data_IF_849696094408
#
_entry.id   IF_849696094408
#
_cell.length_a   1.000
_cell.length_b   1.000
_cell.length_c   1.000
_cell.angle_alpha   90.00
_cell.angle_beta   90.00
_cell.angle_gamma   90.00
#
_symmetry.space_group_name_H-M   'P 1'
#
loop_
_entity.id
_entity.type
_entity.pdbx_description
1 polymer ?
#
# COMPACT_ATOMS: atom_id res chain seq x y z
N UNK A 1 37.29 8.05 10.11
CA UNK A 1 36.55 7.38 9.94
C UNK A 1 35.01 8.18 10.54
N UNK A 2 34.38 9.12 10.32
CA UNK A 2 33.39 9.62 11.14
C UNK A 2 32.23 8.82 11.36
N UNK A 3 32.15 7.97 12.62
CA UNK A 3 31.17 6.63 12.82
C UNK A 3 30.14 7.03 12.95
N UNK A 4 29.01 7.10 12.49
CA UNK A 4 27.83 7.20 12.20
C UNK A 4 27.16 6.96 14.19
N UNK A 5 26.84 7.96 14.35
CA UNK A 5 26.40 7.71 15.91
C UNK A 5 24.80 7.39 15.95
N UNK A 6 24.91 5.79 17.10
CA UNK A 6 23.71 5.05 17.05
C UNK A 6 22.89 5.68 17.51
N UNK A 7 21.43 6.01 17.06
CA UNK A 7 20.43 6.86 18.21
C UNK A 7 19.74 6.49 18.67
N UNK A 8 19.15 6.81 20.07
CA UNK A 8 19.08 6.10 21.00
C UNK A 8 18.03 5.50 20.89
N UNK A 9 17.45 4.33 21.57
CA UNK A 9 15.82 3.63 21.61
C UNK A 9 15.75 3.52 20.23
N UNK A 10 16.39 3.32 19.56
CA UNK A 10 15.81 2.60 18.08
C UNK A 10 16.45 1.59 17.28
N UNK A 11 17.50 1.50 17.89
CA UNK A 11 18.75 -0.02 17.55
C UNK A 11 18.95 -0.95 18.45
N UNK A 12 18.52 -0.51 19.66
CA UNK A 12 18.88 -1.33 21.30
C UNK A 12 18.57 -2.01 21.44
N UNK A 13 18.32 -3.47 20.41
CA UNK A 13 18.32 -4.34 20.02
C UNK A 13 18.86 -5.06 19.05
N UNK A 14 19.91 -4.27 18.49
CA UNK A 14 20.94 -4.82 17.35
C UNK A 14 22.61 -4.71 18.52
N UNK A 15 23.41 -5.58 17.94
CA UNK A 15 24.59 -5.72 18.68
C UNK A 15 25.50 -4.68 17.95
N UNK A 16 26.42 -4.09 18.23
CA UNK A 16 27.52 -3.29 17.79
C UNK A 16 28.02 -3.58 16.43
N UNK A 17 28.31 -4.81 16.24
CA UNK A 17 28.56 -5.18 14.69
C UNK A 17 27.56 -5.19 13.68
N UNK A 18 25.94 -5.35 14.16
CA UNK A 18 24.98 -5.73 13.43
C UNK A 18 24.72 -3.86 12.99
N UNK A 19 24.59 -3.41 13.97
CA UNK A 19 24.51 -2.07 13.57
C UNK A 19 25.18 -1.55 12.63
N UNK A 20 26.66 -1.47 12.69
CA UNK A 20 27.78 -1.04 11.92
C UNK A 20 27.71 -1.68 10.24
N UNK A 21 26.91 -2.66 10.37
CA UNK A 21 26.58 -3.90 9.24
C UNK A 21 25.82 -3.19 8.10
N UNK A 22 24.51 -2.40 8.87
CA UNK A 22 23.42 -1.73 8.33
C UNK A 22 23.96 -0.63 8.28
N UNK A 23 24.83 0.30 8.65
CA UNK A 23 25.30 1.54 8.17
C UNK A 23 26.11 0.98 7.18
N UNK A 24 27.10 0.48 7.12
CA UNK A 24 27.73 0.40 6.49
C UNK A 24 26.76 -0.13 4.83
N UNK A 25 25.63 -0.81 4.57
CA UNK A 25 25.01 -1.25 3.87
C UNK A 25 24.17 0.06 3.24
N UNK A 26 23.55 1.35 3.90
CA UNK A 26 22.88 2.74 3.77
C UNK A 26 24.03 3.18 3.18
N UNK A 27 25.32 3.61 3.61
CA UNK A 27 26.36 3.99 3.01
C UNK A 27 27.00 3.69 1.79
N UNK A 28 26.85 2.83 1.73
CA UNK A 28 27.23 2.23 0.61
C UNK A 28 26.30 2.24 -0.52
N UNK A 29 24.57 2.00 -0.68
CA UNK A 29 23.44 2.30 -1.00
C UNK A 29 23.24 3.77 -1.73
N UNK A 30 23.71 4.79 -0.88
CA UNK A 30 23.77 6.04 -0.40
C UNK A 30 24.68 6.48 -1.31
N UNK A 31 25.87 6.16 -1.52
CA UNK A 31 26.92 6.91 -2.70
C UNK A 31 26.87 6.55 -3.99
N UNK A 32 26.34 5.21 -3.87
CA UNK A 32 26.09 4.44 -5.30
C UNK A 32 24.99 5.63 -6.40
N UNK A 33 23.93 5.86 -5.50
CA UNK A 33 22.46 6.05 -5.27
C UNK A 33 23.21 7.72 -6.11
N UNK A 34 23.56 8.63 -5.14
CA UNK A 34 24.62 9.77 -5.45
C UNK A 34 25.12 9.90 -6.32
N UNK A 35 25.83 8.89 -6.77
CA UNK A 35 26.61 8.85 -8.29
C UNK A 35 25.57 8.70 -9.47
N UNK A 36 24.61 7.48 -9.27
CA UNK A 36 24.18 7.60 -10.37
C UNK A 36 23.37 8.77 -11.00
N UNK A 37 22.76 9.92 -9.68
CA UNK A 37 21.68 11.04 -9.54
C UNK A 37 22.82 12.18 -10.05
N UNK A 38 24.40 12.29 -9.93
CA UNK A 38 25.36 13.43 -10.32
C UNK A 38 25.64 13.03 -11.47
N UNK A 39 25.50 11.72 -12.19
CA UNK A 39 25.70 11.23 -13.94
C UNK A 39 24.55 11.78 -14.57
N UNK A 40 23.41 12.05 -13.98
CA UNK A 40 22.33 11.91 -14.88
C UNK A 40 22.33 13.95 -14.97
N UNK A 41 21.71 14.27 -16.70
CA UNK A 41 21.98 15.14 -17.12
C UNK A 41 21.32 16.41 -16.59
N UNK A 42 20.31 16.40 -15.81
CA UNK A 42 18.87 16.69 -14.74
C UNK A 42 20.37 17.71 -13.57
N UNK A 43 20.95 17.06 -13.75
CA UNK A 43 21.89 17.20 -12.06
C UNK A 43 23.03 17.94 -12.63
N UNK A 44 23.28 18.37 -14.12
CA UNK A 44 24.43 19.48 -14.69
C UNK A 44 24.43 20.36 -13.51
N UNK A 45 25.71 20.79 -13.29
CA UNK A 45 26.17 21.90 -12.54
C UNK A 45 26.03 23.14 -12.98
N UNK A 46 25.53 24.11 -12.33
CA UNK A 46 25.11 25.52 -12.79
C UNK A 46 27.04 25.60 -13.00
N UNK A 47 27.48 26.22 -14.06
CA UNK A 47 29.03 26.42 -14.32
C UNK A 47 29.15 27.29 -13.10
N UNK A 48 30.46 27.04 -12.34
CA UNK A 48 30.52 27.59 -11.24
C UNK A 48 31.82 28.66 -11.54
N UNK A 49 31.39 29.88 -11.18
CA UNK A 49 32.48 31.00 -11.78
C UNK A 49 33.83 30.86 -11.19
N UNK A 50 34.69 31.52 -12.12
CA UNK A 50 35.76 31.12 -11.20
C UNK A 50 36.02 32.36 -9.99
N UNK A 51 36.73 31.94 -9.30
CA UNK A 51 37.09 32.08 -7.95
C UNK A 51 38.51 33.20 -7.58
N UNK A 52 38.98 33.72 -6.87
CA UNK A 52 40.10 34.33 -6.83
C UNK A 52 40.89 33.11 -5.88
N UNK A 53 41.87 32.98 -6.65
CA UNK A 53 42.99 31.97 -6.62
C UNK A 53 42.77 30.50 -7.09
N UNK A 54 41.96 30.41 -7.58
CA UNK A 54 41.32 28.96 -8.47
C UNK A 54 42.91 28.50 -8.89
N UNK A 55 43.86 27.38 -8.93
CA UNK A 55 44.62 26.62 -9.58
C UNK A 55 44.57 25.43 -10.07
N UNK A 56 45.17 25.81 -11.24
CA UNK A 56 44.57 24.33 -12.21
C UNK A 56 43.33 24.09 -12.50
N UNK A 57 42.72 22.58 -11.96
CA UNK A 57 41.56 21.77 -12.62
C UNK A 57 40.62 22.07 -10.96
N UNK A 58 41.09 22.79 -10.23
CA UNK A 58 40.20 23.25 -9.18
C UNK A 58 38.23 23.63 -8.77
N UNK A 59 38.59 24.20 -10.40
CA UNK A 59 36.89 24.76 -11.03
C UNK A 59 36.34 23.87 -11.38
N UNK A 60 36.79 22.86 -12.02
CA UNK A 60 36.41 21.41 -12.51
C UNK A 60 35.61 20.82 -11.08
N UNK A 61 36.86 20.31 -10.36
CA UNK A 61 36.55 19.33 -8.90
C UNK A 61 35.85 19.96 -8.28
N UNK A 62 35.37 21.11 -8.15
CA UNK A 62 34.61 22.17 -7.58
C UNK A 62 33.06 22.20 -7.91
N UNK A 63 32.71 22.20 -9.40
CA UNK A 63 31.54 21.52 -9.99
C UNK A 63 31.57 21.06 -10.10
N UNK A 64 31.80 19.58 -9.94
CA UNK A 64 32.02 17.91 -9.66
C UNK A 64 31.68 17.80 -8.52
N UNK A 65 32.25 18.12 -7.45
CA UNK A 65 31.53 18.06 -6.19
C UNK A 65 30.30 18.73 -5.80
N UNK A 66 29.96 20.36 -6.25
CA UNK A 66 28.69 20.72 -5.81
C UNK A 66 27.42 19.86 -6.75
N UNK A 67 28.02 19.46 -7.80
CA UNK A 67 27.07 17.90 -8.64
C UNK A 67 26.75 17.49 -7.91
N UNK A 68 27.79 16.58 -6.82
CA UNK A 68 27.39 15.61 -6.07
C UNK A 68 27.27 15.93 -4.55
N UNK A 69 27.28 17.07 -3.96
CA UNK A 69 26.13 17.64 -2.81
C UNK A 69 24.62 17.49 -3.83
N UNK A 70 24.41 18.41 -4.57
CA UNK A 70 23.12 18.16 -4.80
C UNK A 70 22.22 17.14 -5.30
N UNK A 71 23.35 16.22 -6.03
CA UNK A 71 22.27 14.96 -5.95
C UNK A 71 22.36 13.84 -4.93
N UNK A 72 23.08 14.44 -3.51
CA UNK A 72 22.97 13.51 -2.44
C UNK A 72 21.70 14.23 -1.29
N UNK A 73 21.73 15.69 -1.64
CA UNK A 73 20.29 16.01 -1.39
C UNK A 73 18.89 15.29 -1.84
N UNK A 74 19.05 15.12 -3.53
CA UNK A 74 17.87 14.20 -4.01
C UNK A 74 17.77 13.12 -3.51
N UNK A 75 18.84 12.02 -3.77
CA UNK A 75 18.95 10.84 -2.97
C UNK A 75 18.60 10.85 -1.57
N UNK A 76 18.89 11.45 -1.20
CA UNK A 76 18.37 11.84 0.71
C UNK A 76 16.69 11.90 0.47
N UNK A 77 16.52 13.11 -0.35
CA UNK A 77 14.85 13.04 -0.69
C UNK A 77 14.15 11.82 -0.89
N UNK A 78 14.71 11.47 -2.32
CA UNK A 78 13.99 9.95 -2.97
C UNK A 78 14.19 8.80 -1.62
N UNK A 79 15.36 8.69 -0.98
CA UNK A 79 15.00 7.48 0.24
C UNK A 79 13.82 7.78 1.38
N UNK A 80 14.26 9.16 1.58
CA UNK A 80 12.90 9.40 2.87
C UNK A 80 11.47 9.04 2.02
N UNK A 81 11.12 9.61 1.02
CA UNK A 81 9.82 9.72 0.18
C UNK A 81 9.76 8.19 -0.01
N UNK A 82 10.83 7.09 -0.40
CA UNK A 82 10.46 5.88 -0.42
C UNK A 82 10.39 4.80 1.02
N UNK A 83 11.33 5.23 1.94
CA UNK A 83 10.86 5.15 3.04
C UNK A 83 9.43 5.07 3.78
N UNK A 84 9.11 6.16 3.58
CA UNK A 84 7.66 6.69 4.11
C UNK A 84 6.74 5.95 3.40
N UNK A 85 6.54 5.46 2.10
CA UNK A 85 5.66 5.20 1.31
C UNK A 85 5.66 3.50 1.73
N UNK A 86 7.25 2.85 2.09
CA UNK A 86 7.15 1.75 2.47
C UNK A 86 6.42 1.13 3.33
N UNK A 87 6.83 2.42 5.07
CA UNK A 87 6.44 2.23 6.02
C UNK A 87 4.43 2.41 6.11
N UNK A 88 4.37 3.18 5.21
CA UNK A 88 3.01 3.33 5.35
C UNK A 88 1.77 1.91 4.56
N UNK A 89 2.64 1.26 3.32
CA UNK A 89 2.44 -0.14 3.19
C UNK A 89 2.21 -1.18 4.20
N UNK A 90 3.78 -1.39 5.25
CA UNK A 90 3.73 -2.07 6.33
C UNK A 90 2.53 -1.67 7.24
N UNK A 91 2.34 -0.46 7.56
CA UNK A 91 1.35 -0.14 8.73
C UNK A 91 -0.13 -0.55 7.89
N UNK A 92 -0.36 -0.70 6.81
CA UNK A 92 -1.75 -0.74 6.07
C UNK A 92 -1.98 -2.21 6.23
N UNK A 93 -0.86 -3.19 6.22
CA UNK A 93 -0.88 -4.76 6.12
C UNK A 93 -0.90 -4.51 7.62
N UNK A 94 -0.28 -4.58 8.60
CA UNK A 94 -0.39 -4.41 9.83
C UNK A 94 -2.14 -4.38 10.59
N UNK A 95 -2.75 -2.94 9.85
CA UNK A 95 -4.01 -3.25 9.82
C UNK A 95 -4.87 -4.11 9.24
N UNK A 96 -4.68 -4.58 8.21
CA UNK A 96 -5.14 -5.85 7.61
C UNK A 96 -5.08 -6.83 8.69
N UNK A 97 -4.02 -7.34 9.01
CA UNK A 97 -3.47 -8.27 10.26
C UNK A 97 -4.11 -7.92 11.18
N UNK A 98 -5.35 -6.78 12.01
CA UNK A 98 -5.37 -6.42 13.03
C UNK A 98 -5.50 -5.59 13.91
N UNK A 99 -4.30 -5.10 13.24
CA UNK A 99 -3.46 -3.80 14.12
C UNK A 99 -4.18 -2.64 14.56
N UNK A 100 -4.30 -1.59 15.51
CA UNK A 100 -4.59 -0.75 15.93
C UNK A 100 -3.89 1.09 15.82
N UNK A 101 -4.60 1.76 15.60
CA UNK A 101 -3.63 3.02 15.54
C UNK A 101 -2.67 2.82 17.09
N UNK A 102 -3.60 2.06 17.95
CA UNK A 102 -2.02 2.22 19.40
C UNK A 102 -1.32 1.64 19.15
N UNK A 103 -1.62 0.44 18.65
CA UNK A 103 -0.70 -0.81 18.34
C UNK A 103 0.61 -0.07 17.47
N UNK A 104 0.15 0.65 16.36
CA UNK A 104 0.96 1.70 15.26
C UNK A 104 1.85 3.13 16.03
N UNK A 105 1.23 3.34 17.27
CA UNK A 105 1.54 3.99 17.64
C UNK A 105 3.08 3.87 18.78
N UNK A 106 2.76 2.70 19.54
CA UNK A 106 3.49 1.68 20.57
C UNK A 106 4.73 1.12 19.04
N UNK A 107 4.64 0.76 18.20
CA UNK A 107 5.88 0.36 17.53
C UNK A 107 6.59 1.35 16.73
N UNK A 108 5.90 2.79 17.29
CA UNK A 108 6.77 3.98 16.62
C UNK A 108 7.58 4.45 17.71
N UNK A 109 7.37 4.18 18.84
CA UNK A 109 7.47 5.19 20.19
C UNK A 109 6.74 6.70 19.87
N UNK A 110 5.46 6.40 19.76
CA UNK A 110 4.55 7.48 19.64
C UNK A 110 3.03 7.24 20.02
N UNK A 111 2.30 8.54 20.07
CA UNK A 111 1.06 8.36 20.66
C UNK A 111 0.11 7.56 19.46
N UNK A 112 -1.04 7.12 19.77
CA UNK A 112 -2.18 6.95 18.87
C UNK A 112 -2.29 8.08 17.72
N UNK A 113 -2.72 9.53 18.69
CA UNK A 113 -2.79 10.22 17.99
C UNK A 113 -2.01 11.10 16.73
N UNK A 114 -0.71 10.40 16.93
CA UNK A 114 0.92 10.61 15.74
C UNK A 114 0.40 9.94 15.14
N UNK A 115 0.24 8.40 15.31
CA UNK A 115 -0.26 7.45 14.37
C UNK A 115 -1.10 7.83 13.42
N UNK A 116 -2.75 8.38 13.82
CA UNK A 116 -3.40 9.17 13.40
C UNK A 116 -3.08 9.89 12.60
N UNK A 117 -2.16 10.66 12.86
CA UNK A 117 -1.64 12.17 11.82
C UNK A 117 -0.92 11.56 10.89
N UNK A 118 0.15 10.92 11.05
CA UNK A 118 0.69 10.41 10.22
C UNK A 118 0.35 9.05 8.89
N UNK A 119 -1.09 8.34 9.49
CA UNK A 119 -1.38 7.89 8.58
C UNK A 119 -3.00 7.95 8.70
N UNK A 120 -3.90 9.38 7.99
CA UNK A 120 -4.73 9.13 8.39
C UNK A 120 -6.16 8.05 7.58
N UNK A 121 -6.01 7.50 6.48
CA UNK A 121 -6.22 6.55 6.13
C UNK A 121 -6.36 5.24 6.99
N UNK A 122 -5.96 4.72 8.22
CA UNK A 122 -5.80 3.17 8.24
C UNK A 122 -6.88 3.40 9.28
N UNK A 123 -7.92 4.71 9.49
CA UNK A 123 -8.96 4.49 10.28
C UNK A 123 -10.39 4.03 9.53
N UNK A 124 -10.20 4.11 7.95
CA UNK A 124 -10.72 3.23 6.96
C UNK A 124 -10.77 1.79 7.15
N UNK A 125 -9.44 1.63 6.74
CA UNK A 125 -8.82 0.08 7.01
C UNK A 125 -9.06 -0.66 8.35
N UNK A 126 -9.44 0.27 8.74
CA UNK A 126 -9.33 -0.75 10.73
C UNK A 126 -11.23 -0.98 10.52
N UNK A 127 -11.92 -0.05 9.94
CA UNK A 127 -13.16 -0.36 10.41
C UNK A 127 -13.66 -1.04 8.83
N UNK A 128 -13.47 -1.13 7.30
CA UNK A 128 -13.67 -2.08 6.70
C UNK A 128 -13.36 -3.40 7.34
N UNK A 129 -12.00 -3.64 7.55
CA UNK A 129 -11.12 -4.68 7.68
C UNK A 129 -12.29 -5.40 8.93
N UNK A 130 -12.63 -5.21 10.06
CA UNK A 130 -13.35 -4.94 11.24
C UNK A 130 -14.95 -5.39 10.58
N UNK A 131 -15.50 -4.68 9.92
CA UNK A 131 -17.01 -5.26 9.25
C UNK A 131 -16.99 -6.15 8.25
N UNK A 132 -15.68 -6.62 7.14
CA UNK A 132 -15.74 -7.95 6.78
C UNK A 132 -15.23 -8.88 7.56
N UNK A 133 -14.64 -8.94 8.19
CA UNK A 133 -14.17 -10.05 8.99
C UNK A 133 -15.59 -10.70 9.93
N UNK A 134 -16.42 -9.77 10.48
CA UNK A 134 -17.77 -10.00 11.39
C UNK A 134 -18.85 -9.96 10.83
N UNK A 135 -18.42 -10.37 8.93
CA UNK A 135 -19.83 -10.07 8.13
C UNK A 135 -19.00 -11.71 7.15
N UNK A 136 -18.00 -11.89 7.08
CA UNK A 136 -17.61 -12.93 5.88
C UNK A 136 -18.23 -14.22 5.62
N UNK A 137 -19.07 -14.80 6.54
CA UNK A 137 -20.17 -15.84 6.07
C UNK A 137 -21.23 -15.36 5.47
N UNK A 138 -21.99 -14.22 5.81
CA UNK A 138 -22.71 -13.36 4.49
C UNK A 138 -22.42 -13.09 3.64
N UNK A 139 -21.27 -12.29 3.35
CA UNK A 139 -20.55 -11.43 2.19
C UNK A 139 -20.39 -13.34 1.43
N UNK A 140 -19.86 -14.20 1.80
CA UNK A 140 -19.67 -15.58 0.98
C UNK A 140 -21.13 -15.77 0.42
N UNK A 141 -21.80 -16.03 1.23
CA UNK A 141 -23.23 -16.50 0.90
C UNK A 141 -23.77 -15.60 -0.20
N UNK A 142 -23.83 -14.12 -0.11
CA UNK A 142 -24.19 -12.80 -1.19
C UNK A 142 -23.33 -13.29 -2.16
N UNK A 143 -21.82 -13.67 -2.43
CA UNK A 143 -20.86 -13.69 -3.18
C UNK A 143 -21.56 -15.03 -4.15
N UNK A 144 -21.92 -15.98 -3.31
CA UNK A 144 -22.02 -17.00 -3.89
C UNK A 144 -23.88 -17.03 -5.02
N UNK A 145 -24.79 -16.50 -4.09
CA UNK A 145 -25.85 -16.22 -4.75
C UNK A 145 -26.02 -15.39 -6.35
N UNK A 146 -24.72 -14.39 -6.50
CA UNK A 146 -24.98 -13.85 -7.59
C UNK A 146 -24.02 -14.31 -8.34
N UNK A 147 -22.82 -15.27 -8.34
CA UNK A 147 -22.28 -15.72 -8.89
C UNK A 147 -22.75 -16.84 -9.54
N UNK A 148 -23.91 -17.65 -8.57
CA UNK A 148 -24.89 -18.67 -9.56
C UNK A 148 -25.94 -18.28 -10.45
N UNK A 149 -26.11 -17.09 -10.74
CA UNK A 149 -26.97 -15.99 -11.72
C UNK A 149 -26.28 -15.37 -12.50
N UNK A 150 -25.08 -15.33 -12.52
CA UNK A 150 -23.96 -15.06 -13.24
C UNK A 150 -24.68 -15.38 -14.88
N UNK A 151 -24.47 -16.71 -15.62
CA UNK A 151 -25.43 -16.39 -17.15
C UNK A 151 -26.68 -15.88 -16.94
N UNK A 152 -27.48 -15.36 -16.15
CA UNK A 152 -28.83 -14.49 -16.13
C UNK A 152 -29.00 -12.97 -16.05
N UNK A 153 -27.28 -12.69 -16.07
CA UNK A 153 -27.06 -11.16 -16.20
C UNK A 153 -27.15 -10.92 -17.57
N UNK A 154 -27.85 -9.46 -18.12
CA UNK A 154 -27.31 -8.47 -19.38
C UNK A 154 -26.90 -7.99 -19.07
N UNK A 155 -26.02 -7.18 -20.07
CA UNK A 155 -24.97 -5.95 -19.62
C UNK A 155 -25.42 -4.97 -20.82
N UNK A 156 -25.54 -3.58 -21.00
CA UNK A 156 -25.13 -2.44 -22.28
C UNK A 156 -24.65 -2.93 -22.95
N UNK A 157 -24.77 -2.36 -24.43
CA UNK A 157 -23.90 -2.83 -25.40
C UNK A 157 -22.76 -2.13 -25.30
N UNK A 158 -21.54 -2.56 -25.54
CA UNK A 158 -20.17 -1.95 -25.34
C UNK A 158 -19.31 -2.11 -23.37
N UNK A 159 -20.53 -2.71 -22.31
CA UNK A 159 -20.26 -3.21 -21.43
C UNK A 159 -20.04 -4.83 -20.80
N UNK A 160 -20.17 -5.44 -21.52
CA UNK A 160 -20.18 -7.01 -20.99
C UNK A 160 -19.20 -7.21 -20.97
N UNK A 161 -17.13 -7.02 -21.43
CA UNK A 161 -16.10 -7.58 -21.57
C UNK A 161 -16.14 -6.79 -20.13
N UNK A 162 -16.40 -5.72 -19.82
CA UNK A 162 -16.84 -5.53 -18.23
C UNK A 162 -16.78 -6.00 -17.16
N UNK A 163 -18.30 -6.58 -17.00
CA UNK A 163 -19.21 -7.07 -16.47
C UNK A 163 -18.70 -8.80 -16.13
N UNK A 164 -18.04 -9.56 -17.20
CA UNK A 164 -17.45 -10.70 -17.32
C UNK A 164 -16.54 -10.49 -16.81
N UNK A 165 -15.67 -9.55 -16.90
CA UNK A 165 -14.19 -9.28 -15.89
C UNK A 165 -14.68 -9.23 -14.19
N UNK A 166 -15.55 -8.57 -14.17
CA UNK A 166 -16.15 -8.03 -12.96
C UNK A 166 -16.65 -9.52 -11.90
N UNK A 167 -17.64 -10.43 -12.63
CA UNK A 167 -17.94 -11.69 -11.91
C UNK A 167 -16.08 -13.03 -12.52
N UNK A 168 -15.28 -13.01 -13.38
CA UNK A 168 -14.54 -13.09 -12.88
C UNK A 168 -13.51 -12.77 -11.63
N UNK A 169 -13.33 -11.56 -11.63
CA UNK A 169 -12.84 -11.20 -10.43
C UNK A 169 -13.28 -11.53 -8.89
N UNK A 170 -14.87 -11.41 -9.11
CA UNK A 170 -15.64 -12.12 -8.00
C UNK A 170 -14.84 -13.65 -7.56
N UNK A 171 -15.36 -14.29 -8.41
CA UNK A 171 -15.24 -15.90 -8.82
C UNK A 171 -13.68 -16.03 -7.90
N UNK A 172 -12.96 -15.23 -8.56
CA UNK A 172 -11.40 -15.02 -8.04
C UNK A 172 -11.45 -14.98 -6.50
N UNK A 173 -11.60 -13.75 -6.01
CA UNK A 173 -12.24 -13.72 -4.73
C UNK A 173 -12.49 -14.35 -3.67
N UNK A 174 -13.92 -14.90 -3.89
CA UNK A 174 -14.33 -15.71 -3.10
C UNK A 174 -13.61 -17.39 -3.04
N UNK A 175 -13.13 -18.04 -4.61
CA UNK A 175 -12.20 -18.89 -4.33
C UNK A 175 -11.09 -18.69 -3.21
N UNK A 176 -10.32 -17.27 -3.33
CA UNK A 176 -9.45 -17.46 -2.17
C UNK A 176 -10.02 -17.47 -1.14
N UNK A 177 -10.54 -16.63 -0.98
CA UNK A 177 -11.64 -16.52 0.63
C UNK A 177 -11.71 -17.91 0.90
N UNK A 178 -12.55 -18.88 0.48
CA UNK A 178 -12.62 -20.18 0.71
C UNK A 178 -11.48 -20.98 0.94
N UNK A 179 -10.27 -21.08 0.16
CA UNK A 179 -9.21 -21.43 0.32
C UNK A 179 -8.44 -20.76 1.68
N UNK A 180 -8.48 -19.72 2.08
CA UNK A 180 -7.21 -19.26 2.86
C UNK A 180 -8.19 -19.39 4.24
N UNK A 181 -9.34 -19.72 4.18
CA UNK A 181 -10.62 -20.34 5.08
C UNK A 181 -9.87 -21.76 5.56
N UNK A 182 -9.95 -22.62 4.78
CA UNK A 182 -9.99 -23.69 5.00
C UNK A 182 -7.95 -24.11 5.22
N UNK A 183 -7.31 -23.64 4.76
CA UNK A 183 -5.84 -23.37 4.73
C UNK A 183 -5.31 -22.82 6.10
N UNK A 184 -6.31 -21.75 6.73
CA UNK A 184 -5.93 -21.20 7.77
C UNK A 184 -4.98 -19.80 7.64
N UNK A 185 -4.52 -20.27 6.11
CA UNK A 185 -3.44 -18.97 5.58
C UNK A 185 -4.07 -17.37 5.93
N UNK A 186 -3.81 -16.60 6.31
CA UNK A 186 -3.74 -14.76 5.94
C UNK A 186 -2.96 -14.29 5.10
N UNK A 187 -2.13 -15.35 4.71
CA UNK A 187 -0.96 -14.13 3.95
C UNK A 187 -0.80 -14.69 2.22
N UNK A 188 -0.43 -14.03 1.29
CA UNK A 188 -0.07 -14.49 -0.26
C UNK A 188 1.48 -14.97 -0.23
N UNK A 189 1.24 -15.69 -0.63
CA UNK A 189 2.57 -17.12 -0.65
C UNK A 189 3.19 -16.67 -1.67
N UNK A 190 3.30 -15.31 -2.48
CA UNK A 190 4.67 -14.61 -3.34
C UNK A 190 5.16 -13.20 -2.60
N UNK A 191 4.03 -12.68 -1.68
CA UNK A 191 4.37 -11.37 -1.86
C UNK A 191 4.32 -11.21 0.13
N UNK A 192 4.00 -12.11 0.85
CA UNK A 192 4.05 -12.01 2.24
C UNK A 192 2.47 -11.05 2.88
N UNK A 193 2.02 -10.54 1.87
CA UNK A 193 1.29 -9.64 1.96
C UNK A 193 0.43 -10.53 2.59
N UNK A 194 -0.86 -9.82 3.81
CA UNK A 194 -2.58 -10.01 3.94
C UNK A 194 -3.40 -9.67 3.19
N UNK A 195 -3.61 -11.01 2.75
CA UNK A 195 -5.06 -11.11 1.66
C UNK A 195 -6.15 -11.43 1.99
N UNK A 196 -6.71 -11.84 3.04
CA UNK A 196 -7.86 -12.76 3.07
C UNK A 196 -8.63 -11.68 3.27
N UNK A 197 -8.94 -10.64 4.00
CA UNK A 197 -9.71 -9.52 4.16
C UNK A 197 -9.54 -8.72 3.03
N UNK A 198 -8.40 -8.51 2.59
CA UNK A 198 -8.00 -7.52 1.61
C UNK A 198 -8.72 -7.54 0.36
N UNK A 199 -8.50 -8.85 0.04
CA UNK A 199 -9.29 -9.33 -1.16
C UNK A 199 -10.71 -9.76 -1.15
N UNK A 200 -11.05 -9.86 -0.06
CA UNK A 200 -13.18 -9.72 0.39
C UNK A 200 -13.44 -8.43 -0.05
N UNK A 201 -12.72 -7.89 0.88
CA UNK A 201 -12.72 -5.88 0.73
C UNK A 201 -12.44 -5.01 -0.43
N UNK A 202 -11.76 -5.87 -1.54
CA UNK A 202 -11.51 -4.85 -2.43
C UNK A 202 -12.79 -6.00 -3.86
N UNK A 203 -13.12 -6.86 -3.48
CA UNK A 203 -14.02 -7.63 -4.09
C UNK A 203 -15.51 -7.32 -4.16
N UNK A 204 -16.10 -6.67 -2.61
CA UNK A 204 -17.06 -6.06 -2.44
C UNK A 204 -17.27 -4.58 -2.88
N UNK A 205 -15.86 -3.96 -2.22
CA UNK A 205 -16.10 -2.44 -2.94
C UNK A 205 -16.16 -2.13 -4.67
N UNK A 206 -15.00 -2.94 -4.94
CA UNK A 206 -14.92 -2.86 -6.60
C UNK A 206 -15.57 -3.71 -7.74
N UNK A 207 -16.16 -4.83 -7.31
CA UNK A 207 -16.12 -5.59 -8.51
C UNK A 207 -17.74 -6.14 -8.30
N UNK A 208 -17.95 -6.50 -7.15
CA UNK A 208 -19.40 -6.30 -6.49
C UNK A 208 -20.54 -5.05 -7.25
N UNK A 209 -19.74 -4.00 -6.75
CA UNK A 209 -20.19 -2.76 -7.26
C UNK A 209 -20.24 -2.42 -8.73
N UNK A 210 -19.56 -2.83 -9.40
CA UNK A 210 -19.40 -2.94 -10.71
C UNK A 210 -20.11 -3.58 -11.61
N UNK A 211 -20.33 -4.65 -10.52
CA UNK A 211 -21.47 -5.98 -10.91
C UNK A 211 -23.20 -5.17 -10.85
N UNK A 212 -23.49 -4.67 -9.50
CA UNK A 212 -24.14 -3.64 -9.17
C UNK A 212 -25.08 -3.18 -10.67
N UNK A 213 -23.85 -2.06 -10.93
CA UNK A 213 -23.87 -1.11 -11.81
C UNK A 213 -24.11 -1.28 -12.93
N UNK A 214 -23.83 -2.59 -13.18
CA UNK A 214 -23.76 -2.93 -15.34
C UNK A 214 -24.45 -4.42 -15.47
N UNK A 215 -25.14 -4.62 -14.46
CA UNK A 215 -26.35 -6.09 -14.12
C UNK A 215 -27.74 -5.74 -14.91
N UNK A 216 -28.35 -5.96 -15.78
CA UNK A 216 -29.73 -6.39 -15.65
C UNK A 216 -30.16 -7.69 -15.50
N UNK A 217 -31.21 -8.39 -14.89
CA UNK A 217 -31.37 -9.46 -14.43
C UNK A 217 -32.70 -10.01 -15.56
N UNK A 218 -32.08 -10.98 -15.99
CA UNK A 218 -33.34 -11.92 -16.98
C UNK A 218 -34.43 -12.67 -16.02
N UNK A 219 -34.25 -12.73 -14.79
CA UNK A 219 -35.06 -13.66 -13.74
C UNK A 219 -35.07 -13.46 -12.48
N UNK A 220 -36.66 -13.72 -11.99
CA UNK A 220 -36.59 -13.02 -10.71
C UNK A 220 -35.56 -13.41 -9.48
N UNK A 221 -35.15 -14.58 -9.50
CA UNK A 221 -33.92 -14.95 -9.15
C UNK A 221 -32.68 -14.46 -9.06
N UNK A 222 -32.30 -13.91 -9.91
CA UNK A 222 -31.34 -13.03 -10.38
C UNK A 222 -31.68 -11.26 -9.88
N UNK A 223 -32.31 -11.07 -9.97
CA UNK A 223 -32.92 -9.86 -9.46
C UNK A 223 -33.07 -9.90 -8.07
N UNK A 224 -32.82 -11.22 -7.18
CA UNK A 224 -33.25 -11.38 -6.08
C UNK A 224 -31.50 -11.06 -5.45
N UNK A 225 -30.55 -11.67 -6.70
CA UNK A 225 -29.15 -11.72 -6.12
C UNK A 225 -28.46 -10.30 -6.12
N UNK A 226 -29.06 -9.39 -7.38
CA UNK A 226 -28.86 -8.01 -7.64
C UNK A 226 -29.44 -7.13 -6.31
N UNK A 227 -30.76 -7.48 -5.55
CA UNK A 227 -31.15 -6.81 -4.43
C UNK A 227 -29.90 -6.87 -3.14
N UNK A 228 -29.83 -8.57 -3.18
CA UNK A 228 -28.39 -8.37 -1.80
C UNK A 228 -27.50 -7.82 -1.78
N UNK A 229 -26.88 -8.31 -3.38
CA UNK A 229 -25.54 -7.38 -3.42
C UNK A 229 -25.62 -5.57 -3.17
N UNK A 230 -26.58 -4.67 -3.83
CA UNK A 230 -27.19 -3.42 -3.35
C UNK A 230 -27.14 -3.71 -1.84
N UNK A 231 -27.65 -4.24 -1.02
CA UNK A 231 -27.78 -4.44 0.26
C UNK A 231 -26.43 -4.38 1.27
N UNK A 232 -25.66 -5.39 1.00
CA UNK A 232 -24.24 -5.07 0.74
C UNK A 232 -23.41 -3.82 0.98
N UNK A 233 -23.67 -3.41 -0.36
CA UNK A 233 -23.04 -2.40 -0.76
C UNK A 233 -23.41 -1.02 0.04
N UNK A 234 -24.88 -1.18 -0.06
CA UNK A 234 -25.21 0.18 1.12
C UNK A 234 -24.76 -0.01 2.40
N UNK A 235 -24.63 -1.27 3.23
CA UNK A 235 -23.63 -1.70 4.32
C UNK A 235 -22.46 -1.29 4.01
N UNK A 236 -21.61 -1.32 2.77
CA UNK A 236 -20.26 -1.06 3.00
C UNK A 236 -20.03 0.14 3.33
N UNK A 237 -20.94 0.82 2.16
CA UNK A 237 -20.59 2.15 2.16
C UNK A 237 -21.16 3.26 3.70
N UNK A 238 -21.96 2.80 4.06
CA UNK A 238 -21.75 3.36 5.82
C UNK A 238 -21.00 2.98 6.58
N UNK A 239 -20.05 1.87 6.56
CA UNK A 239 -19.01 1.71 6.93
C UNK A 239 -17.71 2.74 6.31
N UNK A 240 -17.74 2.66 5.41
CA UNK A 240 -16.73 3.61 4.58
C UNK A 240 -16.79 5.06 5.30
N UNK A 241 -18.58 5.76 4.95
CA UNK A 241 -18.74 7.17 5.00
C UNK A 241 -18.48 6.94 6.49
N UNK A 242 -18.22 6.76 7.18
CA UNK A 242 -18.20 6.80 8.63
C UNK A 242 -16.93 6.84 9.08
N UNK A 243 -15.98 7.19 8.42
CA UNK A 243 -14.55 7.39 8.31
C UNK A 243 -14.27 9.46 8.49
N UNK A 244 -15.50 9.81 7.18
CA UNK A 244 -15.22 11.25 6.97
C UNK A 244 -15.76 12.22 8.23
N UNK A 245 -16.76 11.20 9.31
CA UNK A 245 -16.64 12.33 10.59
C UNK A 245 -16.24 12.05 11.49
#
# INVERSE_FOLDING_TARGET
MYRVRRPAGRFDQLSEGEYDQFVGLVEEFSRRLTGLLAEHPSFAAVEAGPKPGDVDDERIRRAAYLRRVRAGQAAQALLAEVAADCAAEDASDAVWLGASLADLGEATGSSRQAARKRWPELGRIHRVRRWVSGHADDLVTVLRMVLDQAPRYTAPEGAVETLDRAVRALHAALDETLRSRDSGSVLDPGTGRPVRWRRLADAVDQHLRTLVELAGATTPEAETALAAARGVLAHHDSVVLAAEG
#
